data_IF_832046604008
#
_entry.id   IF_832046604008
#
_cell.length_a   1.000
_cell.length_b   1.000
_cell.length_c   1.000
_cell.angle_alpha   90.00
_cell.angle_beta   90.00
_cell.angle_gamma   90.00
#
_symmetry.space_group_name_H-M   'P 1'
#
loop_
_entity.id
_entity.type
_entity.pdbx_description
1 polymer ?
#
# COMPACT_ATOMS: atom_id res chain seq x y z
N UNK A 1 -24.65 -18.91 34.59
CA UNK A 1 -25.61 -18.55 34.37
C UNK A 1 -25.40 -18.27 32.64
N UNK A 2 -26.61 -17.55 32.37
CA UNK A 2 -27.02 -17.28 30.50
C UNK A 2 -26.02 -16.04 30.69
N UNK A 3 -25.37 -16.29 29.39
CA UNK A 3 -24.03 -14.91 28.85
C UNK A 3 -24.66 -13.62 28.20
N UNK A 4 -24.84 -12.65 28.91
CA UNK A 4 -25.17 -11.34 28.80
C UNK A 4 -25.61 -11.06 26.76
N UNK A 5 -26.40 -10.86 26.61
CA UNK A 5 -26.42 -9.83 24.76
C UNK A 5 -24.81 -9.26 24.09
N UNK A 6 -24.74 -7.99 25.68
CA UNK A 6 -23.46 -7.44 25.33
C UNK A 6 -22.11 -8.38 25.22
N UNK A 7 -22.06 -9.06 25.87
CA UNK A 7 -21.09 -9.75 25.83
C UNK A 7 -20.82 -10.51 24.44
N UNK A 8 -21.87 -11.03 23.93
CA UNK A 8 -21.90 -11.89 22.88
C UNK A 8 -21.57 -10.53 21.44
N UNK A 9 -22.23 -9.41 21.60
CA UNK A 9 -21.90 -8.14 20.87
C UNK A 9 -20.04 -7.72 20.76
N UNK A 10 -19.93 -7.68 21.77
CA UNK A 10 -18.14 -7.50 22.22
C UNK A 10 -17.30 -8.15 21.77
N UNK A 11 -17.67 -10.02 21.85
CA UNK A 11 -17.16 -10.99 21.43
C UNK A 11 -17.28 -10.99 19.65
N UNK A 12 -18.10 -10.43 18.73
CA UNK A 12 -17.88 -10.11 17.80
C UNK A 12 -17.35 -9.60 17.02
N UNK A 13 -17.55 -8.09 17.68
CA UNK A 13 -16.21 -6.98 17.60
C UNK A 13 -14.91 -7.32 17.57
N UNK A 14 -14.29 -8.29 18.40
CA UNK A 14 -13.00 -8.44 18.34
C UNK A 14 -12.72 -9.39 17.27
N UNK A 15 -13.66 -10.54 17.01
CA UNK A 15 -13.35 -11.31 15.76
C UNK A 15 -13.82 -10.92 14.79
N UNK A 16 -13.99 -9.97 14.41
CA UNK A 16 -14.15 -8.96 13.19
C UNK A 16 -13.03 -8.35 13.16
N UNK A 17 -12.41 -7.71 13.80
CA UNK A 17 -11.47 -6.80 14.10
C UNK A 17 -10.09 -7.56 13.17
N UNK A 18 -9.81 -8.96 14.30
CA UNK A 18 -8.97 -9.92 14.22
C UNK A 18 -9.08 -10.10 12.83
N UNK A 19 -10.46 -10.67 12.15
CA UNK A 19 -10.38 -11.30 10.55
C UNK A 19 -9.76 -9.99 9.81
N UNK A 20 -10.21 -8.41 10.26
CA UNK A 20 -9.87 -7.28 9.33
C UNK A 20 -8.37 -7.50 9.28
N UNK A 21 -7.64 -7.46 10.44
CA UNK A 21 -5.99 -7.70 10.49
C UNK A 21 -5.56 -8.67 9.66
N UNK A 22 -5.77 -9.90 9.64
CA UNK A 22 -5.54 -10.93 9.36
C UNK A 22 -5.23 -10.92 7.58
N UNK A 23 -6.63 -10.39 7.43
CA UNK A 23 -6.46 -10.36 5.69
C UNK A 23 -6.11 -9.31 5.14
N UNK A 24 -5.92 -8.09 5.87
CA UNK A 24 -5.07 -6.99 5.20
C UNK A 24 -3.78 -7.00 5.31
N UNK A 25 -3.24 -7.98 6.36
CA UNK A 25 -1.68 -8.31 6.52
C UNK A 25 -1.29 -9.69 5.17
N UNK A 26 -2.38 -10.37 4.91
CA UNK A 26 -2.50 -10.82 3.29
C UNK A 26 -2.33 -10.11 2.46
N UNK A 27 -3.46 -8.96 2.29
CA UNK A 27 -3.78 -8.71 1.23
C UNK A 27 -2.59 -7.20 0.99
N UNK A 28 -1.77 -6.65 2.19
CA UNK A 28 -0.36 -6.24 1.81
C UNK A 28 0.67 -6.69 1.67
N UNK A 29 0.95 -8.10 1.89
CA UNK A 29 2.00 -9.48 1.51
C UNK A 29 1.93 -9.40 0.17
N UNK A 30 1.09 -9.94 -0.28
CA UNK A 30 0.55 -10.17 -1.53
C UNK A 30 0.72 -9.21 -2.66
N UNK A 31 0.72 -7.59 -2.17
CA UNK A 31 0.62 -6.33 -3.09
C UNK A 31 1.73 -5.56 -2.69
N UNK A 32 2.97 -5.59 -2.03
CA UNK A 32 3.84 -5.02 -1.86
C UNK A 32 4.13 -4.10 -3.07
N UNK A 33 4.87 -5.06 -4.14
CA UNK A 33 5.31 -4.44 -5.28
C UNK A 33 4.59 -3.67 -6.00
N UNK A 34 3.08 -3.60 -5.83
CA UNK A 34 2.13 -2.59 -6.48
C UNK A 34 2.07 -1.58 -5.96
N UNK A 35 1.95 -1.95 -4.51
CA UNK A 35 1.90 -0.54 -3.48
C UNK A 35 3.10 0.43 -4.05
N UNK A 36 4.77 -0.33 -4.14
CA UNK A 36 5.23 0.36 -4.41
C UNK A 36 5.99 0.95 -5.44
N UNK A 37 5.49 0.21 -6.88
CA UNK A 37 5.24 0.90 -7.91
C UNK A 37 3.84 1.54 -8.05
N UNK A 38 3.21 2.06 -7.06
CA UNK A 38 2.39 2.96 -7.26
C UNK A 38 0.97 2.69 -8.11
N UNK A 39 0.80 1.37 -8.36
CA UNK A 39 -0.59 0.89 -8.84
C UNK A 39 -1.32 0.55 -8.60
N UNK A 40 -1.31 0.74 -7.32
CA UNK A 40 -2.98 0.12 -6.43
C UNK A 40 -3.52 1.19 -6.88
N UNK A 41 -4.88 0.83 -6.91
CA UNK A 41 -5.92 2.28 -6.18
C UNK A 41 -5.78 2.73 -4.93
N UNK A 42 -6.75 4.30 -5.02
CA UNK A 42 -6.50 4.84 -3.90
C UNK A 42 -6.96 4.16 -2.21
N UNK A 43 -7.96 3.04 -2.55
CA UNK A 43 -8.12 2.19 -1.15
C UNK A 43 -7.71 1.20 -1.09
N UNK A 44 -6.71 0.55 -2.01
CA UNK A 44 -5.91 -0.22 -1.82
C UNK A 44 -4.78 0.01 -1.02
N UNK A 45 -4.24 1.51 -1.79
CA UNK A 45 -3.08 2.27 -0.91
C UNK A 45 -2.87 2.20 0.25
N UNK A 46 -4.74 3.02 1.09
CA UNK A 46 -4.66 3.33 2.32
C UNK A 46 -4.98 2.46 3.30
N UNK A 47 -5.19 1.26 2.68
CA UNK A 47 -5.43 0.26 3.03
C UNK A 47 -4.03 -0.76 3.91
N UNK A 48 -3.11 -0.71 2.95
CA UNK A 48 -1.45 -1.33 2.94
C UNK A 48 -1.13 0.35 4.15
N UNK A 49 -1.16 1.66 4.20
CA UNK A 49 -0.64 2.54 4.97
C UNK A 49 -1.75 1.93 6.73
N UNK A 50 -2.52 1.92 6.41
CA UNK A 50 -3.49 1.74 7.71
C UNK A 50 -2.59 0.07 8.16
N UNK A 51 -2.28 -0.59 7.51
CA UNK A 51 -2.13 -2.04 8.10
C UNK A 51 -0.65 -1.82 8.43
N UNK A 52 0.10 -1.07 7.68
CA UNK A 52 1.65 -1.17 8.12
C UNK A 52 1.65 0.33 9.31
N UNK A 53 1.00 0.86 9.91
CA UNK A 53 0.72 1.43 11.21
C UNK A 53 1.05 0.60 11.99
N UNK A 54 0.23 -0.42 12.10
CA UNK A 54 0.11 -1.19 13.19
C UNK A 54 1.08 -2.85 13.25
N UNK A 55 1.02 -2.82 11.78
CA UNK A 55 1.88 -4.17 11.63
C UNK A 55 3.71 -3.68 11.36
N UNK A 56 4.64 -4.24 12.06
CA UNK A 56 5.58 -3.88 12.13
C UNK A 56 6.45 -4.95 11.17
N UNK A 57 5.89 -6.21 11.06
CA UNK A 57 6.88 -7.02 9.89
C UNK A 57 6.60 -6.56 8.49
N UNK A 58 5.36 -6.50 8.50
CA UNK A 58 5.05 -5.19 7.14
C UNK A 58 5.49 -4.08 6.63
N UNK A 59 5.50 -3.23 7.44
CA UNK A 59 6.39 -1.89 7.64
C UNK A 59 7.84 -2.24 7.39
N UNK A 60 8.83 -3.22 7.77
CA UNK A 60 9.58 -3.42 7.57
C UNK A 60 10.10 -4.38 6.04
N UNK A 61 9.27 -4.65 5.50
CA UNK A 61 8.92 -5.50 4.26
C UNK A 61 9.05 -4.60 3.40
N UNK A 62 7.86 -3.44 3.42
CA UNK A 62 8.08 -2.18 2.17
C UNK A 62 9.14 -1.60 2.54
N UNK A 63 9.69 -1.24 3.63
CA UNK A 63 11.10 -0.63 3.69
C UNK A 63 12.11 -1.22 2.77
N UNK A 64 12.90 -2.78 3.00
CA UNK A 64 13.87 -3.33 2.61
C UNK A 64 13.08 -3.57 1.17
N UNK A 65 12.06 -4.03 0.73
CA UNK A 65 11.97 -3.91 -1.06
C UNK A 65 11.87 -2.26 -1.57
N UNK A 66 11.97 -1.34 -1.06
CA UNK A 66 12.27 0.45 -1.34
C UNK A 66 13.97 0.41 -1.38
N UNK A 67 14.41 -0.05 0.07
CA UNK A 67 15.95 -0.15 -0.24
C UNK A 67 16.97 -0.76 -1.20
N UNK A 68 15.84 -2.18 -1.62
CA UNK A 68 16.66 -3.08 -2.55
C UNK A 68 16.51 -1.95 -3.89
N UNK A 69 15.38 -1.21 -4.01
CA UNK A 69 14.90 -0.40 -5.60
C UNK A 69 15.87 0.61 -5.72
N UNK A 70 16.41 1.19 -4.77
CA UNK A 70 16.95 2.39 -4.56
C UNK A 70 18.77 1.79 -4.44
N UNK A 71 19.00 0.70 -4.08
CA UNK A 71 20.43 -0.02 -4.43
C UNK A 71 20.23 -0.56 -6.08
N UNK A 72 19.81 -0.34 -6.71
CA UNK A 72 19.67 -1.18 -8.40
C UNK A 72 19.74 0.34 -9.31
N UNK A 73 20.93 0.99 -9.30
CA UNK A 73 21.47 2.39 -10.52
C UNK A 73 20.45 1.54 -12.00
N UNK A 74 20.06 2.65 -12.02
CA UNK A 74 20.05 1.92 -13.66
C UNK A 74 18.56 1.37 -14.20
N UNK A 75 17.71 1.22 -12.66
CA UNK A 75 16.12 0.43 -13.27
C UNK A 75 14.89 1.60 -13.41
N UNK A 76 15.20 2.65 -13.06
CA UNK A 76 14.40 3.69 -13.80
C UNK A 76 14.60 3.87 -14.53
N UNK A 77 13.01 3.49 -15.71
CA UNK A 77 12.80 3.98 -16.75
C UNK A 77 13.28 5.00 -17.49
N UNK A 78 15.15 5.47 -18.16
CA UNK A 78 15.62 6.56 -18.63
C UNK A 78 14.79 7.22 -19.14
N UNK A 79 14.10 8.34 -19.00
CA UNK A 79 12.93 9.34 -19.87
C UNK A 79 13.18 9.19 -21.18
N UNK A 80 12.32 8.86 -21.90
CA UNK A 80 12.96 8.84 -23.35
C UNK A 80 13.38 10.15 -23.81
N UNK A 81 14.58 10.73 -24.67
CA UNK A 81 14.80 11.64 -24.64
C UNK A 81 13.77 12.39 -25.47
N UNK A 82 13.56 13.80 -25.21
CA UNK A 82 12.75 14.49 -25.89
C UNK A 82 11.22 14.53 -25.26
N UNK A 83 10.68 13.56 -24.47
CA UNK A 83 9.45 13.32 -23.96
C UNK A 83 9.01 14.59 -23.17
N UNK A 84 10.32 14.87 -21.98
CA UNK A 84 9.79 16.07 -21.34
C UNK A 84 9.80 17.18 -22.25
N UNK A 85 10.87 17.52 -22.83
CA UNK A 85 10.43 18.79 -24.05
C UNK A 85 9.31 18.70 -25.04
N UNK A 86 8.50 17.54 -25.23
CA UNK A 86 7.49 17.36 -26.21
C UNK A 86 6.33 17.82 -25.57
N UNK A 87 5.83 17.17 -23.69
CA UNK A 87 5.00 18.03 -22.89
C UNK A 87 5.37 19.38 -22.76
N UNK A 88 6.60 19.77 -22.19
CA UNK A 88 6.37 21.47 -22.08
C UNK A 88 6.14 22.05 -22.99
N UNK A 89 5.79 21.67 -24.13
CA UNK A 89 5.93 21.97 -25.44
C UNK A 89 4.08 22.06 -26.02
N UNK A 90 3.52 21.28 -25.41
CA UNK A 90 2.18 20.73 -25.21
C UNK A 90 1.07 21.68 -24.30
N UNK A 91 1.76 22.35 -23.16
CA UNK A 91 1.38 23.03 -21.73
C UNK A 91 1.58 24.11 -22.53
N UNK A 92 2.89 24.49 -23.12
CA UNK A 92 2.72 25.94 -24.15
C UNK A 92 1.30 26.36 -24.67
N UNK A 93 1.42 25.38 -25.52
CA UNK A 93 -0.19 25.49 -26.59
C UNK A 93 -1.18 25.71 -26.27
N UNK A 94 -1.55 25.36 -25.09
CA UNK A 94 -2.75 25.22 -24.33
C UNK A 94 -3.07 26.78 -23.15
N UNK A 95 -2.08 27.37 -23.34
CA UNK A 95 -1.87 28.48 -23.12
C UNK A 95 -2.48 29.54 -23.87
#
# INVERSE_FOLDING_TARGET
HPVRPSDVAHARGIVDDVLRQMLDHRFTKARASQYIDGELSTEGRRRVERHTSVCPQCRALIASLRQMLEALPGVAASPRPGLADGVVERLRRES
#
